data_IF_674651250561
#
_entry.id   IF_674651250561
#
_cell.length_a   1.000
_cell.length_b   1.000
_cell.length_c   1.000
_cell.angle_alpha   90.00
_cell.angle_beta   90.00
_cell.angle_gamma   90.00
#
_symmetry.space_group_name_H-M   'P 1'
#
loop_
_entity.id
_entity.type
_entity.pdbx_description
1 polymer ?
#
# COMPACT_ATOMS: atom_id res chain seq x y z
N UNK A 1 23.15 -9.58 4.84
CA UNK A 1 23.34 -10.34 3.47
C UNK A 1 22.42 -11.52 3.48
N UNK A 2 22.41 -11.62 1.94
CA UNK A 2 21.44 -12.40 1.55
C UNK A 2 21.47 -13.95 1.92
N UNK A 3 22.80 -14.39 2.33
CA UNK A 3 22.54 -15.91 2.91
C UNK A 3 21.63 -15.57 4.48
N UNK A 4 22.03 -14.59 5.26
CA UNK A 4 21.11 -14.66 6.65
C UNK A 4 19.75 -14.10 6.29
N UNK A 5 19.38 -13.85 4.99
CA UNK A 5 17.94 -13.33 4.87
C UNK A 5 17.33 -14.86 4.56
N UNK A 6 17.57 -15.57 3.55
CA UNK A 6 17.32 -16.85 3.45
C UNK A 6 17.17 -17.53 4.82
N UNK A 7 18.10 -17.47 5.52
CA UNK A 7 17.91 -18.60 6.62
C UNK A 7 17.48 -18.11 7.71
N UNK A 8 16.91 -16.39 7.65
CA UNK A 8 15.54 -16.30 8.47
C UNK A 8 13.90 -17.12 8.34
N UNK A 9 14.32 -16.93 6.62
CA UNK A 9 12.95 -16.99 6.01
C UNK A 9 12.74 -18.60 6.70
N UNK A 10 14.07 -19.28 5.89
CA UNK A 10 13.81 -20.61 6.32
C UNK A 10 13.18 -21.08 8.05
N UNK A 11 13.93 -20.65 8.74
CA UNK A 11 13.62 -20.83 10.46
C UNK A 11 12.19 -20.47 10.57
N UNK A 12 11.20 -19.18 9.58
CA UNK A 12 10.14 -19.39 9.57
C UNK A 12 8.97 -20.18 9.33
N UNK A 13 9.69 -21.07 8.32
CA UNK A 13 9.01 -21.85 7.55
C UNK A 13 7.53 -21.23 6.73
N UNK A 14 6.48 -21.41 7.46
CA UNK A 14 5.08 -20.62 6.98
C UNK A 14 4.57 -20.19 7.75
N UNK A 15 5.31 -19.55 9.15
CA UNK A 15 4.75 -18.58 10.55
C UNK A 15 4.83 -17.25 9.32
N UNK A 16 3.98 -16.50 10.28
CA UNK A 16 3.69 -14.73 9.38
C UNK A 16 4.57 -14.10 10.30
N UNK A 17 5.01 -12.97 9.72
CA UNK A 17 5.96 -12.23 10.20
C UNK A 17 5.10 -11.10 11.01
N UNK A 18 5.65 -10.57 12.06
CA UNK A 18 4.60 -10.12 13.63
C UNK A 18 5.77 -8.47 13.53
N UNK A 19 4.93 -7.55 12.98
CA UNK A 19 5.24 -6.09 12.56
C UNK A 19 5.35 -5.41 14.31
N UNK A 20 4.96 -5.63 15.25
CA UNK A 20 4.92 -5.27 16.51
C UNK A 20 6.01 -5.45 17.17
N UNK A 21 6.18 -4.85 17.22
CA UNK A 21 7.59 -4.25 17.95
C UNK A 21 7.91 -4.82 19.92
N UNK A 22 6.66 -4.64 20.42
CA UNK A 22 6.66 -4.72 22.12
C UNK A 22 6.49 -6.66 22.02
N UNK A 23 6.11 -7.60 21.24
CA UNK A 23 6.22 -8.79 20.89
C UNK A 23 7.82 -9.54 20.56
N UNK A 24 8.17 -8.38 19.61
CA UNK A 24 9.80 -9.41 19.10
C UNK A 24 10.71 -10.29 20.14
N UNK A 25 10.83 -9.89 21.11
CA UNK A 25 11.83 -10.36 22.64
C UNK A 25 11.15 -11.39 22.94
N UNK A 26 9.68 -11.58 23.01
CA UNK A 26 8.78 -12.46 23.38
C UNK A 26 8.46 -14.18 22.95
N UNK A 27 8.95 -14.24 21.79
CA UNK A 27 8.40 -15.54 21.16
C UNK A 27 9.18 -15.53 19.76
N UNK A 28 9.54 -16.84 19.17
CA UNK A 28 10.65 -17.50 18.03
C UNK A 28 10.15 -16.91 16.77
N UNK A 29 8.84 -16.32 16.53
CA UNK A 29 8.35 -15.39 14.96
C UNK A 29 8.73 -14.32 15.50
N UNK A 30 8.85 -13.40 17.13
CA UNK A 30 8.75 -11.78 17.21
C UNK A 30 10.57 -12.04 17.13
N UNK A 31 11.53 -12.63 17.67
CA UNK A 31 12.87 -12.36 16.99
C UNK A 31 13.71 -12.90 15.97
N UNK A 32 12.40 -13.95 14.92
CA UNK A 32 13.12 -14.03 13.93
C UNK A 32 12.40 -12.66 12.98
N UNK A 33 11.08 -12.07 13.36
CA UNK A 33 10.89 -10.93 12.59
C UNK A 33 11.40 -9.98 13.25
N UNK A 34 11.92 -9.62 14.10
CA UNK A 34 13.12 -8.40 14.59
C UNK A 34 14.61 -8.76 13.74
N UNK A 35 14.75 -10.14 13.52
CA UNK A 35 16.25 -10.41 12.64
C UNK A 35 16.09 -9.49 11.45
N UNK A 36 14.86 -10.12 11.04
CA UNK A 36 14.50 -9.86 9.43
C UNK A 36 14.17 -8.23 9.30
N UNK A 37 13.66 -7.53 10.11
CA UNK A 37 13.67 -6.11 10.12
C UNK A 37 14.72 -5.65 10.03
N UNK A 38 15.96 -6.38 10.78
CA UNK A 38 17.22 -5.67 11.07
C UNK A 38 18.08 -6.35 9.58
N UNK A 39 17.88 -7.05 9.17
CA UNK A 39 18.14 -7.61 7.98
C UNK A 39 18.62 -6.88 6.93
N UNK A 40 19.91 -6.57 6.33
CA UNK A 40 20.14 -5.62 5.16
C UNK A 40 21.12 -6.06 4.19
N UNK A 41 20.83 -5.81 3.01
CA UNK A 41 21.46 -6.47 1.82
C UNK A 41 22.77 -5.64 2.26
N UNK A 42 23.87 -6.89 1.72
CA UNK A 42 25.48 -6.02 1.53
C UNK A 42 25.65 -5.73 0.22
N UNK A 43 26.60 -4.56 0.02
CA UNK A 43 27.19 -4.62 -0.89
C UNK A 43 26.96 -5.40 -2.26
N UNK A 44 28.12 -6.69 -1.87
CA UNK A 44 28.29 -7.93 -2.70
C UNK A 44 27.19 -9.01 -2.62
N UNK A 45 26.19 -8.68 -2.39
CA UNK A 45 24.33 -9.51 -2.51
C UNK A 45 23.89 -8.87 -4.14
N UNK A 46 24.13 -9.93 -4.96
CA UNK A 46 23.75 -9.83 -6.20
C UNK A 46 22.11 -10.70 -6.20
N UNK A 47 21.77 -10.25 -7.30
CA UNK A 47 20.03 -11.02 -7.60
C UNK A 47 20.37 -12.35 -7.80
N UNK A 48 21.40 -12.55 -8.72
CA UNK A 48 21.79 -13.94 -8.79
C UNK A 48 22.18 -14.81 -7.83
N UNK A 49 22.63 -14.43 -6.69
CA UNK A 49 23.09 -15.21 -5.71
C UNK A 49 21.98 -15.18 -4.60
N UNK A 50 21.05 -14.27 -4.73
CA UNK A 50 19.30 -14.71 -3.90
C UNK A 50 18.63 -14.87 -4.13
N UNK A 51 18.80 -15.81 -5.81
CA UNK A 51 17.75 -16.51 -6.75
C UNK A 51 18.25 -17.88 -6.66
N UNK A 52 19.60 -17.72 -6.55
CA UNK A 52 20.38 -19.10 -6.39
C UNK A 52 19.85 -19.78 -4.53
N UNK A 53 20.17 -18.71 -3.66
CA UNK A 53 19.75 -19.21 -2.15
C UNK A 53 18.21 -19.50 -1.91
N UNK A 54 17.85 -18.94 -2.76
CA UNK A 54 16.22 -18.90 -2.37
C UNK A 54 15.77 -20.28 -3.08
N UNK A 55 16.50 -20.41 -4.31
CA UNK A 55 15.87 -22.10 -4.75
C UNK A 55 16.60 -23.08 -3.94
N UNK A 56 17.89 -23.00 -3.42
CA UNK A 56 18.40 -24.28 -2.69
C UNK A 56 17.54 -24.27 -1.39
N UNK A 57 16.89 -23.36 -0.72
CA UNK A 57 16.13 -23.06 0.14
C UNK A 57 14.52 -23.58 0.17
N UNK A 58 14.10 -23.53 -1.54
CA UNK A 58 12.72 -23.96 -1.31
C UNK A 58 11.96 -22.48 -0.64
N UNK A 59 12.95 -21.54 -1.15
CA UNK A 59 11.54 -20.35 -0.78
C UNK A 59 10.92 -19.95 -1.92
N UNK A 60 10.00 -19.95 -1.99
CA UNK A 60 8.78 -19.54 -3.11
C UNK A 60 8.89 -17.67 -3.08
N UNK A 61 8.51 -17.33 -4.82
CA UNK A 61 8.98 -16.04 -4.75
C UNK A 61 7.70 -15.27 -4.35
N UNK A 62 6.63 -15.70 -4.37
CA UNK A 62 5.34 -14.93 -3.30
C UNK A 62 6.27 -14.94 -1.55
N UNK A 63 6.80 -15.83 -1.20
CA UNK A 63 7.54 -15.34 0.12
C UNK A 63 8.66 -14.70 0.46
N UNK A 64 9.29 -14.76 -0.99
CA UNK A 64 10.69 -13.44 -0.97
C UNK A 64 9.51 -11.71 -0.93
N UNK A 65 8.49 -11.75 -2.26
CA UNK A 65 7.12 -10.74 -1.79
C UNK A 65 7.10 -10.31 -0.40
N UNK A 66 6.49 -11.16 0.39
CA UNK A 66 6.10 -10.93 1.73
C UNK A 66 7.29 -10.57 2.51
N UNK A 67 8.35 -11.09 2.64
CA UNK A 67 9.46 -10.48 2.88
C UNK A 67 10.01 -9.27 3.22
N UNK A 68 10.14 -9.04 1.71
CA UNK A 68 10.15 -7.53 1.26
C UNK A 68 9.58 -6.59 1.78
N UNK A 69 7.91 -6.58 1.35
CA UNK A 69 7.09 -6.00 1.76
C UNK A 69 6.97 -5.91 3.52
N UNK A 70 7.58 -6.46 4.19
CA UNK A 70 8.38 -6.53 5.80
C UNK A 70 9.42 -5.55 5.81
N UNK A 71 9.94 -6.16 5.03
CA UNK A 71 11.49 -5.61 5.30
C UNK A 71 11.74 -4.53 3.74
N UNK A 72 11.53 -3.65 3.25
CA UNK A 72 11.73 -2.81 2.26
C UNK A 72 12.97 -2.97 1.66
N UNK A 73 14.12 -2.86 2.74
CA UNK A 73 15.26 -3.12 2.26
C UNK A 73 15.55 -3.73 1.06
N UNK A 74 14.31 -4.96 1.02
CA UNK A 74 14.70 -5.78 -0.04
C UNK A 74 14.12 -6.10 -1.04
N UNK A 75 13.47 -5.28 -1.47
CA UNK A 75 12.13 -5.04 -2.24
C UNK A 75 12.99 -5.00 -3.68
N UNK A 76 14.00 -3.97 -4.23
CA UNK A 76 14.91 -3.78 -5.30
C UNK A 76 15.64 -4.86 -5.62
N UNK A 77 16.11 -5.57 -4.69
CA UNK A 77 16.93 -6.76 -4.84
C UNK A 77 16.14 -8.09 -5.26
N UNK A 78 14.86 -8.15 -4.52
CA UNK A 78 14.00 -9.11 -4.79
C UNK A 78 13.78 -9.58 -6.11
N UNK A 79 12.62 -7.75 -6.45
CA UNK A 79 12.62 -7.72 -7.95
C UNK A 79 13.38 -7.91 -9.14
N UNK A 80 14.34 -7.76 -8.78
CA UNK A 80 15.77 -8.49 -10.05
C UNK A 80 15.84 -9.89 -9.99
N UNK A 81 16.26 -10.74 -8.93
CA UNK A 81 16.13 -12.25 -8.07
C UNK A 81 14.79 -12.63 -8.49
N UNK A 82 13.67 -12.10 -8.57
CA UNK A 82 12.26 -13.40 -9.39
C UNK A 82 12.03 -12.95 -10.57
N UNK A 83 12.49 -11.46 -11.14
CA UNK A 83 12.14 -10.94 -12.68
C UNK A 83 10.59 -10.54 -12.73
N UNK A 84 9.84 -9.97 -11.37
CA UNK A 84 8.47 -9.21 -11.55
C UNK A 84 8.87 -8.14 -11.89
N UNK A 85 9.42 -7.35 -12.70
CA UNK A 85 9.27 -6.07 -13.52
C UNK A 85 8.01 -5.40 -13.03
N UNK A 86 7.83 -4.62 -12.26
CA UNK A 86 7.72 -3.33 -11.79
C UNK A 86 7.08 -3.51 -10.16
N UNK A 87 7.20 -4.57 -9.39
CA UNK A 87 7.06 -5.06 -8.30
C UNK A 87 7.57 -3.91 -7.10
N UNK A 88 9.33 -3.13 -7.51
CA UNK A 88 9.06 -1.82 -6.63
C UNK A 88 8.32 -0.75 -6.52
N UNK A 89 7.62 -0.29 -7.81
CA UNK A 89 6.30 0.36 -7.90
C UNK A 89 5.40 -0.01 -7.20
N UNK A 90 5.30 -1.59 -7.34
CA UNK A 90 3.62 -1.82 -6.64
C UNK A 90 4.08 -1.55 -5.11
N UNK A 91 5.02 -2.31 -4.54
CA UNK A 91 5.19 -2.59 -3.55
C UNK A 91 5.66 -0.99 -2.99
N UNK A 92 6.37 0.06 -2.81
CA UNK A 92 6.05 1.23 -2.68
C UNK A 92 5.22 2.07 -2.66
N UNK A 93 4.08 1.74 -3.78
CA UNK A 93 2.59 2.51 -3.91
C UNK A 93 2.14 2.19 -2.51
N UNK A 94 2.05 0.85 -1.67
CA UNK A 94 1.75 0.67 -0.95
C UNK A 94 2.41 1.14 0.69
N UNK A 95 3.36 1.22 0.36
CA UNK A 95 4.15 1.83 1.52
C UNK A 95 3.85 3.67 1.64
N UNK A 96 3.73 3.85 0.58
CA UNK A 96 3.15 5.57 0.50
C UNK A 96 1.90 6.01 1.34
N UNK A 97 1.17 4.91 0.93
CA UNK A 97 -0.27 5.08 1.33
C UNK A 97 -0.99 4.50 2.17
N UNK A 98 0.50 3.77 3.24
CA UNK A 98 0.12 3.17 4.36
C UNK A 98 0.65 4.13 6.02
N UNK A 99 0.13 4.25 6.89
CA UNK A 99 0.16 5.19 8.04
C UNK A 99 1.42 4.92 8.35
N UNK A 100 2.26 4.89 7.77
CA UNK A 100 3.69 4.52 8.92
C UNK A 100 5.22 5.63 8.19
N UNK A 101 5.89 5.37 9.44
CA UNK A 101 7.29 6.60 9.45
C UNK A 101 8.11 6.72 7.65
N UNK A 102 7.72 7.39 7.39
CA UNK A 102 8.53 7.29 6.25
C UNK A 102 10.13 7.38 6.42
N UNK A 103 10.95 7.07 5.80
CA UNK A 103 12.28 7.52 6.12
C UNK A 103 12.85 7.97 5.28
N UNK A 104 14.10 8.94 4.62
CA UNK A 104 14.09 10.09 3.92
C UNK A 104 14.88 8.43 2.45
N UNK A 105 15.50 7.94 2.79
CA UNK A 105 15.20 6.78 1.06
C UNK A 105 13.73 6.02 0.73
N UNK A 106 13.30 5.88 1.61
CA UNK A 106 11.87 5.22 1.38
C UNK A 106 11.03 6.79 0.56
N UNK A 107 11.36 7.61 1.04
CA UNK A 107 10.93 9.24 0.08
C UNK A 107 11.06 9.40 -0.94
N UNK A 108 12.79 9.28 -0.92
CA UNK A 108 13.80 9.02 -2.54
C UNK A 108 13.21 8.34 -3.43
N UNK A 109 12.73 7.06 -2.90
CA UNK A 109 12.30 5.88 -3.87
C UNK A 109 11.06 6.26 -4.42
N UNK A 110 10.10 6.79 -3.79
CA UNK A 110 8.83 6.96 -4.36
C UNK A 110 8.52 8.40 -4.67
N UNK A 111 9.72 9.16 -4.86
CA UNK A 111 9.68 10.32 -5.46
C UNK A 111 10.21 9.88 -7.13
N UNK A 112 10.51 8.67 -7.23
CA UNK A 112 10.68 8.18 -8.58
C UNK A 112 10.06 8.28 -9.45
N UNK A 113 8.65 7.50 -9.06
CA UNK A 113 7.01 7.46 -9.21
C UNK A 113 6.02 8.22 -9.47
N UNK A 114 6.07 9.19 -8.82
CA UNK A 114 5.49 10.49 -8.24
C UNK A 114 6.03 11.60 -7.94
N UNK A 115 5.33 12.70 -8.79
CA UNK A 115 5.71 14.07 -7.57
C UNK A 115 4.94 14.73 -6.86
N UNK A 116 3.75 13.68 -6.44
CA UNK A 116 3.19 14.19 -4.82
C UNK A 116 4.04 13.51 -3.67
N UNK A 117 3.94 14.37 -2.69
CA UNK A 117 4.87 14.85 -1.55
C UNK A 117 4.32 13.39 -0.84
N UNK A 118 5.11 12.45 -0.28
CA UNK A 118 4.87 11.26 0.97
C UNK A 118 3.86 11.70 2.03
N UNK A 119 4.06 12.79 2.43
CA UNK A 119 2.83 13.12 3.79
C UNK A 119 1.45 13.28 2.97
N UNK A 120 1.49 13.82 1.59
CA UNK A 120 0.28 14.03 0.91
C UNK A 120 -0.60 12.79 0.87
N UNK A 121 0.45 11.91 -0.03
CA UNK A 121 -0.22 10.26 -0.03
C UNK A 121 -0.57 9.54 1.15
N UNK A 122 0.43 9.89 2.32
CA UNK A 122 0.13 8.96 3.63
C UNK A 122 -1.28 10.03 4.35
N UNK A 123 -2.04 11.26 3.91
CA UNK A 123 -3.09 11.65 4.32
C UNK A 123 -3.92 11.40 2.58
N UNK A 124 -3.84 10.81 2.01
CA UNK A 124 -5.19 10.07 1.11
C UNK A 124 -5.02 10.73 -0.17
N UNK A 125 -4.02 11.57 -0.77
CA UNK A 125 -3.92 11.87 -2.15
C UNK A 125 -3.87 11.02 -2.87
N UNK A 126 -4.05 10.78 -4.16
CA UNK A 126 -3.61 9.66 -4.74
C UNK A 126 -3.02 9.75 -6.22
N UNK A 127 -1.85 9.26 -7.01
CA UNK A 127 -1.35 9.48 -7.98
C UNK A 127 -1.96 8.26 -9.37
N UNK A 128 -3.24 8.71 -9.90
CA UNK A 128 -3.77 7.89 -10.58
C UNK A 128 -3.19 7.12 -11.88
N UNK A 129 -1.92 7.92 -12.23
CA UNK A 129 -0.98 7.44 -13.46
C UNK A 129 -0.51 6.50 -12.90
N UNK A 130 0.74 6.65 -11.85
CA UNK A 130 1.83 5.85 -11.07
C UNK A 130 0.80 4.64 -10.84
N UNK A 131 -0.37 4.57 -10.15
CA UNK A 131 -0.85 3.08 -9.62
C UNK A 131 -1.32 2.49 -10.96
N UNK A 132 -1.81 3.00 -12.01
CA UNK A 132 -2.33 2.25 -13.25
C UNK A 132 -0.89 1.78 -14.02
N UNK A 133 0.27 2.46 -13.82
CA UNK A 133 1.35 2.52 -14.27
C UNK A 133 1.93 0.59 -13.66
N UNK A 134 2.15 0.89 -12.26
CA UNK A 134 2.32 0.03 -11.89
C UNK A 134 1.31 -1.45 -11.56
N UNK A 135 0.09 -1.44 -12.05
CA UNK A 135 -0.71 -2.16 -11.37
C UNK A 135 -0.19 -3.05 -12.86
N UNK A 136 -0.72 -2.00 -14.56
CA UNK A 136 -0.39 -2.79 -15.45
C UNK A 136 1.30 -3.28 -15.94
N UNK A 137 2.28 -2.68 -15.16
CA UNK A 137 3.96 -3.61 -15.38
C UNK A 137 4.18 -4.48 -14.69
N UNK A 138 3.62 -4.62 -13.19
CA UNK A 138 3.57 -5.89 -12.77
C UNK A 138 2.63 -7.15 -13.26
N UNK A 139 1.35 -6.94 -13.51
CA UNK A 139 0.63 -7.52 -13.96
C UNK A 139 -0.59 -8.06 -12.72
N UNK A 140 -1.67 -8.42 -13.19
CA UNK A 140 -2.71 -8.56 -11.83
C UNK A 140 -2.70 -10.10 -10.99
N UNK A 141 -1.97 -10.76 -11.47
CA UNK A 141 -1.80 -11.83 -10.80
C UNK A 141 -0.97 -11.43 -9.16
N UNK A 142 0.48 -10.77 -10.17
CA UNK A 142 1.45 -10.32 -9.20
C UNK A 142 1.55 -9.15 -8.34
N UNK A 143 0.55 -8.68 -9.01
CA UNK A 143 -0.21 -7.27 -8.16
C UNK A 143 -1.01 -8.16 -6.87
N UNK A 144 -2.00 -9.23 -6.92
CA UNK A 144 -2.51 -9.68 -5.72
C UNK A 144 -1.76 -9.99 -4.83
N UNK A 145 -0.40 -10.75 -5.03
CA UNK A 145 0.54 -11.35 -4.59
C UNK A 145 1.01 -9.81 -3.17
N UNK A 146 1.39 -8.80 -4.14
CA UNK A 146 1.75 -7.60 -3.05
C UNK A 146 0.29 -6.85 -2.21
N UNK A 147 -0.74 -7.12 -3.11
CA UNK A 147 -1.90 -6.12 -2.34
C UNK A 147 -1.93 -7.48 -1.10
N UNK A 148 -2.12 -8.65 -0.78
CA UNK A 148 -2.11 -9.49 0.12
C UNK A 148 -1.17 -9.45 1.02
N UNK A 149 0.36 -9.03 0.93
CA UNK A 149 1.59 -8.97 1.42
C UNK A 149 1.40 -7.56 1.90
N UNK A 150 1.04 -6.70 1.54
CA UNK A 150 0.64 -5.47 2.61
C UNK A 150 0.20 -5.28 4.12
N UNK A 151 -0.16 -6.36 4.75
CA UNK A 151 -0.39 -6.48 5.80
C UNK A 151 0.98 -6.54 6.53
N UNK A 152 2.10 -6.69 6.04
CA UNK A 152 3.50 -6.84 6.95
C UNK A 152 3.89 -5.40 6.81
N UNK A 153 3.56 -4.41 6.14
CA UNK A 153 4.32 -2.99 5.90
C UNK A 153 3.92 -2.10 7.50
N UNK A 154 2.71 -2.34 8.06
CA UNK A 154 2.07 -1.82 9.77
C UNK A 154 1.85 -2.99 10.44
N UNK A 155 2.12 -2.38 11.88
CA UNK A 155 1.33 -3.08 13.04
C UNK A 155 0.05 -3.03 12.82
N UNK A 156 -0.83 -1.88 12.79
CA UNK A 156 -2.04 -1.38 12.43
C UNK A 156 -2.58 -2.02 11.34
N UNK A 157 -3.65 -1.85 11.14
CA UNK A 157 -4.68 -2.00 9.64
C UNK A 157 -4.78 -0.91 8.95
N UNK A 158 -3.47 -0.29 8.94
CA UNK A 158 -3.40 1.02 8.11
C UNK A 158 -2.96 0.69 6.74
N UNK A 159 -2.59 -0.45 6.71
CA UNK A 159 -2.68 -1.30 4.90
C UNK A 159 -3.96 -1.26 4.37
N UNK A 160 -5.34 -0.99 4.75
CA UNK A 160 -6.85 -1.37 4.61
C UNK A 160 -7.08 0.16 3.56
N UNK A 161 -6.16 1.19 3.89
CA UNK A 161 -6.96 2.06 2.69
C UNK A 161 -5.91 2.12 1.59
N UNK A 162 -4.40 2.18 1.87
CA UNK A 162 -3.91 1.83 0.31
C UNK A 162 -4.76 0.40 -0.61
N UNK A 163 -5.23 -0.65 0.02
CA UNK A 163 -6.19 -1.74 -0.52
C UNK A 163 -7.37 -0.84 -1.45
N UNK A 164 -8.21 -0.38 -0.32
CA UNK A 164 -9.53 0.54 -0.85
C UNK A 164 -8.82 1.09 -1.95
N UNK A 165 -8.22 2.19 -2.05
CA UNK A 165 -7.69 2.93 -3.30
C UNK A 165 -7.30 2.02 -4.50
N UNK A 166 -6.70 1.12 -4.18
CA UNK A 166 -6.67 0.14 -5.17
C UNK A 166 -7.63 -0.68 -5.76
N UNK A 167 -8.75 -0.97 -5.21
CA UNK A 167 -9.81 -1.41 -5.47
C UNK A 167 -10.84 -0.76 -5.59
N UNK A 168 -10.98 0.67 -5.15
CA UNK A 168 -11.28 1.72 -6.52
C UNK A 168 -10.84 1.87 -7.55
N UNK A 169 -9.80 2.34 -7.61
CA UNK A 169 -9.01 2.85 -8.98
C UNK A 169 -9.12 1.83 -10.27
N UNK A 170 -8.95 0.61 -10.04
CA UNK A 170 -9.25 -0.91 -10.19
C UNK A 170 -10.53 -0.97 -10.98
N UNK A 171 -11.67 -0.38 -9.95
CA UNK A 171 -13.07 -0.44 -10.37
C UNK A 171 -13.47 -2.00 -9.89
N UNK A 172 -13.01 -2.82 -8.88
CA UNK A 172 -13.14 -3.84 -8.19
C UNK A 172 -14.78 -3.49 -7.24
N UNK A 173 -14.45 -1.79 -7.02
CA UNK A 173 -16.14 -1.80 -6.34
C UNK A 173 -16.55 -0.62 -7.41
N UNK A 174 -18.40 -0.76 -7.00
CA UNK A 174 -19.29 0.31 -7.47
C UNK A 174 -19.25 1.04 -6.86
N UNK A 175 -19.32 2.23 -7.41
CA UNK A 175 -19.63 3.65 -6.96
C UNK A 175 -20.85 3.80 -5.90
N UNK A 176 -21.92 2.78 -6.18
CA UNK A 176 -23.52 3.13 -5.28
C UNK A 176 -23.21 2.56 -4.32
N UNK A 177 -22.01 1.45 -4.31
CA UNK A 177 -22.22 0.33 -2.84
C UNK A 177 -21.05 1.11 -2.13
N UNK A 178 -20.01 1.58 -2.78
CA UNK A 178 -19.17 2.49 -1.66
C UNK A 178 -20.21 3.98 -0.59
N UNK A 179 -21.22 4.48 -1.75
CA UNK A 179 -22.00 5.49 -1.07
C UNK A 179 -22.71 4.65 0.04
N UNK A 180 -23.04 3.59 -0.59
CA UNK A 180 -24.00 3.25 0.76
C UNK A 180 -22.98 3.23 2.12
N UNK A 181 -22.10 2.41 1.83
CA UNK A 181 -20.90 2.48 3.22
C UNK A 181 -20.97 3.50 3.84
N UNK A 182 -20.66 4.69 3.01
CA UNK A 182 -20.15 6.23 3.61
C UNK A 182 -21.31 6.99 4.39
N UNK A 183 -22.52 6.58 3.81
CA UNK A 183 -23.56 7.10 4.31
C UNK A 183 -24.04 5.79 5.98
N UNK A 184 -23.75 4.74 5.86
CA UNK A 184 -23.64 3.98 7.44
C UNK A 184 -22.69 4.42 7.79
N UNK A 185 -21.63 4.33 7.56
CA UNK A 185 -20.45 4.05 8.67
C UNK A 185 -19.24 5.68 8.61
N UNK A 186 -19.93 6.34 7.86
CA UNK A 186 -19.04 8.11 7.89
C UNK A 186 -17.53 7.67 7.53
N UNK A 187 -17.13 6.79 6.71
CA UNK A 187 -15.42 6.24 7.32
C UNK A 187 -14.75 7.59 5.55
N UNK A 188 -13.84 8.41 6.71
CA UNK A 188 -13.24 8.70 5.34
C UNK A 188 -12.33 8.49 4.14
N UNK A 189 -11.79 7.06 4.61
CA UNK A 189 -11.22 6.09 3.54
C UNK A 189 -12.01 6.10 2.65
N UNK A 190 -13.33 5.37 2.90
CA UNK A 190 -14.47 4.97 1.79
C UNK A 190 -14.45 6.85 0.79
N UNK A 191 -14.85 7.27 1.64
CA UNK A 191 -14.72 8.77 1.15
C UNK A 191 -13.61 9.40 0.24
N UNK A 192 -12.46 9.63 0.48
CA UNK A 192 -11.18 9.56 -0.47
C UNK A 192 -11.43 8.17 -1.58
N UNK A 193 -11.76 7.11 -1.41
CA UNK A 193 -11.71 6.14 -2.37
C UNK A 193 -12.97 6.09 -3.43
N UNK A 194 -14.05 6.93 -2.61
CA UNK A 194 -15.36 7.55 -3.97
C UNK A 194 -14.97 8.03 -5.26
N UNK A 195 -13.84 9.17 -4.78
CA UNK A 195 -13.43 10.07 -6.11
C UNK A 195 -12.02 9.03 -7.00
N UNK A 196 -11.80 8.20 -6.53
CA UNK A 196 -11.03 7.04 -7.49
C UNK A 196 -11.77 6.28 -8.35
N UNK A 197 -12.80 6.04 -7.95
CA UNK A 197 -13.75 4.76 -8.67
C UNK A 197 -13.79 5.12 -10.24
N UNK A 198 -13.39 5.07 -11.19
CA UNK A 198 -13.75 5.20 -12.75
C UNK A 198 -14.96 5.69 -13.21
N UNK A 199 -15.03 6.78 -13.89
CA UNK A 199 -16.55 7.47 -14.47
C UNK A 199 -17.00 6.03 -15.56
N UNK A 200 -18.08 6.07 -15.28
CA UNK A 200 -18.38 5.08 -16.25
C UNK A 200 -19.46 5.77 -17.25
N UNK A 201 -20.89 5.18 -18.05
CA UNK A 201 -21.06 5.65 -20.13
C UNK A 201 -21.29 7.28 -19.82
N UNK A 202 -21.94 7.98 -18.96
CA UNK A 202 -22.22 8.86 -18.72
C UNK A 202 -20.98 9.76 -17.73
N UNK A 203 -20.18 10.24 -18.21
CA UNK A 203 -18.74 10.39 -17.11
C UNK A 203 -19.56 12.27 -16.25
N UNK A 204 -20.04 12.78 -17.13
CA UNK A 204 -20.27 14.70 -16.65
C UNK A 204 -21.58 14.42 -15.83
N UNK A 205 -22.25 13.31 -15.87
CA UNK A 205 -23.42 13.16 -15.26
C UNK A 205 -23.06 12.68 -13.65
N UNK A 206 -22.16 11.67 -14.02
CA UNK A 206 -21.69 11.08 -12.55
C UNK A 206 -20.35 11.77 -11.58
N UNK A 207 -19.86 12.74 -12.49
CA UNK A 207 -19.15 13.63 -12.14
C UNK A 207 -19.70 14.66 -11.11
N UNK A 208 -20.80 15.13 -11.51
CA UNK A 208 -21.57 16.05 -11.06
C UNK A 208 -22.17 15.46 -10.05
N UNK A 209 -22.70 14.29 -9.67
CA UNK A 209 -23.37 13.49 -8.86
C UNK A 209 -22.68 13.37 -8.19
N UNK A 210 -21.38 12.73 -8.16
CA UNK A 210 -20.21 12.59 -7.07
C UNK A 210 -19.87 14.00 -6.22
N UNK A 211 -19.80 15.03 -7.00
CA UNK A 211 -19.10 16.02 -6.42
C UNK A 211 -20.14 17.12 -5.32
N UNK A 212 -21.43 16.65 -5.93
CA UNK A 212 -22.55 16.87 -4.76
C UNK A 212 -23.08 16.10 -4.11
N UNK A 213 -22.68 15.18 -4.35
CA UNK A 213 -22.50 14.19 -2.62
C UNK A 213 -21.61 14.59 -2.24
N UNK A 214 -20.41 14.97 -2.40
CA UNK A 214 -19.08 15.21 -1.22
C UNK A 214 -19.75 17.09 -1.03
N UNK A 215 -20.10 17.72 -1.44
CA UNK A 215 -20.52 18.60 -0.99
C UNK A 215 -21.57 18.92 -0.07
N UNK A 216 -22.56 17.84 -0.39
CA UNK A 216 -23.67 17.30 0.88
C UNK A 216 -22.98 16.70 2.43
N UNK A 217 -22.36 15.72 1.87
CA UNK A 217 -21.82 15.53 3.07
C UNK A 217 -20.57 16.64 4.01
N UNK A 218 -20.00 17.57 3.27
CA UNK A 218 -19.31 18.25 3.99
C UNK A 218 -20.58 19.35 4.71
N UNK A 219 -21.13 19.82 4.46
CA UNK A 219 -22.49 20.23 4.70
C UNK A 219 -22.69 19.66 6.22
N UNK A 220 -23.16 18.30 6.13
CA UNK A 220 -23.50 17.85 7.36
C UNK A 220 -22.62 17.71 8.32
N UNK A 221 -21.06 17.87 8.23
CA UNK A 221 -20.39 17.74 8.73
C UNK A 221 -20.37 18.83 9.62
N UNK A 222 -21.15 20.18 9.60
CA UNK A 222 -20.90 20.95 10.91
C UNK A 222 -22.08 20.71 12.22
N UNK A 223 -22.55 19.18 11.78
CA UNK A 223 -23.34 18.98 13.35
C UNK A 223 -21.95 18.25 13.89
N UNK A 224 -21.19 18.16 13.63
CA UNK A 224 -20.13 17.75 14.51
C UNK A 224 -19.63 18.93 15.11
N UNK A 225 -18.29 18.05 15.98
CA UNK A 225 -17.12 18.66 16.67
C UNK A 225 -16.29 19.26 15.95
N UNK A 226 -15.26 20.54 16.04
CA UNK A 226 -14.94 21.49 15.39
C UNK A 226 -13.43 20.48 14.80
N UNK A 227 -13.41 19.19 15.48
CA UNK A 227 -12.31 18.44 15.12
C UNK A 227 -12.46 17.66 14.18
N UNK A 228 -13.68 17.47 14.18
CA UNK A 228 -14.05 16.38 13.01
C UNK A 228 -14.44 17.03 11.96
N UNK A 229 -14.89 17.91 11.96
CA UNK A 229 -15.18 19.16 10.58
C UNK A 229 -14.15 19.37 10.33
N UNK A 230 -13.10 19.41 10.70
CA UNK A 230 -11.93 19.91 10.03
C UNK A 230 -10.86 18.50 9.16
N UNK A 231 -11.00 17.46 9.94
CA UNK A 231 -10.84 16.53 9.38
C UNK A 231 -11.81 15.53 8.16
N UNK A 232 -12.87 15.58 8.20
CA UNK A 232 -13.94 15.53 7.43
C UNK A 232 -13.40 16.64 5.86
N UNK A 233 -13.42 17.68 5.98
CA UNK A 233 -13.56 18.94 5.30
C UNK A 233 -11.92 18.43 4.46
N UNK A 234 -10.98 18.34 5.41
CA UNK A 234 -9.54 17.29 4.39
C UNK A 234 -9.94 16.18 3.92
N UNK A 235 -11.18 15.47 3.98
CA UNK A 235 -10.88 13.96 3.53
C UNK A 235 -11.84 14.30 2.27
N UNK A 236 -12.57 15.44 2.25
CA UNK A 236 -13.72 16.22 0.85
C UNK A 236 -13.16 16.62 -0.05
N UNK A 237 -11.96 17.66 0.80
CA UNK A 237 -10.89 18.02 -0.36
C UNK A 237 -9.88 17.40 -1.02
N UNK A 238 -9.37 16.53 -0.30
CA UNK A 238 -9.04 15.21 -0.92
C UNK A 238 -9.77 14.33 -2.07
N UNK A 239 -11.28 13.90 -1.81
CA UNK A 239 -11.67 12.98 -2.68
C UNK A 239 -12.00 14.02 -3.88
N UNK A 240 -12.33 15.12 -3.88
CA UNK A 240 -12.10 15.91 -4.94
C UNK A 240 -11.24 16.18 -5.83
N UNK A 241 -9.87 16.36 -5.40
CA UNK A 241 -8.54 16.20 -5.43
C UNK A 241 -8.70 14.83 -6.81
N UNK A 242 -9.35 13.80 -6.04
CA UNK A 242 -8.92 12.64 -6.78
C UNK A 242 -10.03 12.26 -7.98
N UNK A 243 -11.32 12.72 -7.71
CA UNK A 243 -12.09 12.74 -8.33
C UNK A 243 -11.97 13.66 -9.68
N UNK A 244 -11.34 15.11 -9.50
CA UNK A 244 -10.77 15.64 -10.33
C UNK A 244 -9.43 14.86 -11.66
N UNK A 245 -9.14 14.05 -10.92
CA UNK A 245 -7.78 13.45 -11.74
C UNK A 245 -8.05 12.14 -12.46
N UNK A 246 -9.69 11.45 -12.50
CA UNK A 246 -10.35 10.22 -13.12
C UNK A 246 -10.81 10.72 -14.34
#
# INVERSE_FOLDING_TARGET
>A
GAETFIRILQAFGKDTFIRDSYNWGSTKRGVLSSLLHACHPLPTDTSENLKKLAKQAEISDERLVEAAMFAPQWIELTEKAIGWKGLTSAAYYFHAHTNETCDDKKKAIIARYTPIDVDDLREGAFDIDWFKDAFKTIGKQRFEVVYNAAKYISCSNSHTRARKFADATNGAVKAADIKKEIIAKRNKDLLMSYGLIPLGRKPDKELLDRYQYLQKFLKESKEFGAQRQESEKKAVNIALQNLARN
#
